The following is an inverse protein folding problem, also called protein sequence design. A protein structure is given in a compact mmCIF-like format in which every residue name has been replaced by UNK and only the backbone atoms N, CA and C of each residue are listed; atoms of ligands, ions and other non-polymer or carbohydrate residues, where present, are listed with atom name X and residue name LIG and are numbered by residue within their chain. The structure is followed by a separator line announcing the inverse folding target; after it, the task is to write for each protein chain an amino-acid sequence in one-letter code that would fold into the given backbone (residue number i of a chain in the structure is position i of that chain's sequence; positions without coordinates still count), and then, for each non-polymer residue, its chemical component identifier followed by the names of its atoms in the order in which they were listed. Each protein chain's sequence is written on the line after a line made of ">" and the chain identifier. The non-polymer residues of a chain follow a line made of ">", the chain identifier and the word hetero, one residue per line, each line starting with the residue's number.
data_IF_958512668467
#
_entry.id   IF_958512668467
#
_cell.length_a   1.000
_cell.length_b   1.000
_cell.length_c   1.000
_cell.angle_alpha   90.00
_cell.angle_beta   90.00
_cell.angle_gamma   90.00
#
_symmetry.space_group_name_H-M   'P 1'
#
loop_
_entity.id
_entity.type
_entity.pdbx_description
1 polymer ?
#
# COMPACT_ATOMS: atom_id res chain seq x y z
N UNK A 1 -15.55 19.84 -32.06
CA UNK A 1 -15.00 19.54 -31.04
C UNK A 1 -14.02 20.64 -30.35
N UNK A 2 -14.04 21.12 -28.88
CA UNK A 2 -12.57 21.66 -28.20
C UNK A 2 -11.86 21.10 -28.23
N UNK A 3 -10.66 21.64 -28.53
CA UNK A 3 -9.17 20.80 -28.68
C UNK A 3 -8.34 21.53 -27.67
N UNK A 4 -8.37 19.81 -26.86
CA UNK A 4 -7.29 20.26 -25.26
C UNK A 4 -6.38 19.48 -25.64
N UNK A 5 -5.15 19.73 -25.65
CA UNK A 5 -3.53 19.33 -25.06
C UNK A 5 -2.91 19.36 -23.62
N UNK A 6 -2.70 18.24 -22.64
CA UNK A 6 -2.42 17.91 -21.71
C UNK A 6 -1.17 17.65 -21.89
N UNK A 7 0.21 18.72 -21.36
CA UNK A 7 1.52 18.73 -21.99
C UNK A 7 2.57 18.62 -20.62
N UNK A 8 2.88 17.76 -20.73
CA UNK A 8 3.90 17.45 -19.21
C UNK A 8 5.21 18.36 -19.78
N UNK A 9 5.44 19.67 -18.63
CA UNK A 9 6.45 20.44 -18.50
C UNK A 9 7.37 19.66 -18.64
N UNK A 10 7.81 18.74 -17.61
CA UNK A 10 9.02 18.34 -17.22
C UNK A 10 9.11 18.74 -15.93
N UNK A 11 10.51 18.90 -15.14
CA UNK A 11 10.31 19.28 -13.88
C UNK A 11 10.61 20.64 -13.18
N UNK A 12 10.37 21.83 -14.56
CA UNK A 12 10.25 23.20 -14.52
C UNK A 12 11.27 23.61 -15.62
N UNK A 13 12.59 23.62 -15.43
CA UNK A 13 12.85 24.55 -16.77
C UNK A 13 12.58 24.43 -18.41
N UNK A 14 12.23 25.03 -18.56
CA UNK A 14 12.11 25.28 -20.52
C UNK A 14 12.60 24.57 -20.84
N UNK A 15 13.62 24.90 -20.68
CA UNK A 15 15.17 23.74 -21.90
C UNK A 15 14.63 22.69 -21.87
N UNK A 16 13.95 21.69 -20.79
CA UNK A 16 13.76 20.74 -20.57
C UNK A 16 12.26 20.18 -21.24
N UNK A 17 11.86 20.92 -21.67
CA UNK A 17 10.77 20.88 -22.85
C UNK A 17 10.89 19.75 -23.72
N UNK A 18 10.00 18.64 -23.79
CA UNK A 18 9.87 18.25 -25.27
C UNK A 18 9.59 19.19 -26.35
N UNK A 19 10.04 18.94 -27.90
CA UNK A 19 9.90 19.81 -29.00
C UNK A 19 8.35 19.97 -28.70
N UNK A 20 7.97 18.59 -28.87
CA UNK A 20 6.11 18.41 -28.93
C UNK A 20 5.51 19.17 -28.13
N UNK A 21 6.33 18.86 -26.83
CA UNK A 21 5.40 19.83 -25.51
C UNK A 21 5.38 21.32 -26.10
N UNK A 22 6.60 21.90 -26.54
CA UNK A 22 6.54 23.39 -26.54
C UNK A 22 6.00 23.48 -27.64
N UNK A 23 6.06 23.16 -28.90
CA UNK A 23 4.86 23.65 -29.68
C UNK A 23 3.39 23.39 -29.49
N UNK A 24 3.19 22.35 -28.78
CA UNK A 24 1.58 22.17 -28.24
C UNK A 24 1.61 23.51 -27.20
N UNK A 25 1.81 24.24 -26.38
CA UNK A 25 2.11 24.70 -25.37
C UNK A 25 1.75 26.55 -26.62
N UNK A 26 2.92 26.73 -27.62
CA UNK A 26 3.01 27.80 -28.17
C UNK A 26 1.41 27.87 -29.33
N UNK A 27 1.54 26.64 -29.52
CA UNK A 27 -0.40 26.68 -30.17
C UNK A 27 -1.49 26.37 -29.77
N UNK A 28 -1.56 27.03 -28.47
CA UNK A 28 -2.31 26.79 -27.62
C UNK A 28 -2.71 28.38 -27.18
N UNK A 29 -3.72 29.09 -27.12
CA UNK A 29 -3.81 30.60 -26.62
C UNK A 29 -4.44 30.29 -25.04
N UNK A 30 -5.07 29.28 -24.98
CA UNK A 30 -5.21 29.10 -23.40
C UNK A 30 -4.34 28.36 -22.88
N UNK A 31 -3.94 28.83 -21.51
CA UNK A 31 -3.39 27.99 -20.52
C UNK A 31 -3.58 27.33 -19.35
N UNK A 32 -3.89 26.69 -18.50
CA UNK A 32 -4.56 25.94 -17.09
C UNK A 32 -3.41 25.71 -16.38
N UNK A 33 -3.04 25.70 -15.29
CA UNK A 33 -1.99 25.19 -14.67
C UNK A 33 -1.73 25.50 -12.86
N UNK A 34 -0.89 25.10 -12.36
CA UNK A 34 -0.26 26.09 -11.31
C UNK A 34 0.59 27.10 -11.86
N UNK A 35 0.47 27.82 -10.68
CA UNK A 35 0.97 29.23 -11.26
C UNK A 35 2.47 29.30 -11.32
N UNK A 36 3.09 28.51 -10.90
CA UNK A 36 4.49 28.18 -11.21
C UNK A 36 4.83 27.28 -12.30
N UNK A 37 4.36 26.65 -12.68
CA UNK A 37 4.30 26.19 -13.88
C UNK A 37 3.84 27.31 -15.54
N UNK A 38 2.87 28.10 -15.34
CA UNK A 38 2.33 28.80 -16.06
C UNK A 38 3.48 30.05 -16.15
N UNK A 39 4.09 30.07 -14.75
CA UNK A 39 5.08 31.78 -15.30
C UNK A 39 6.06 31.80 -16.17
N UNK A 40 6.74 30.73 -16.54
CA UNK A 40 7.45 30.67 -17.92
C UNK A 40 6.74 30.75 -19.15
N UNK A 41 5.75 30.32 -19.52
CA UNK A 41 4.79 30.57 -20.51
C UNK A 41 3.68 31.55 -20.69
N UNK A 42 3.34 32.29 -20.03
CA UNK A 42 2.53 33.54 -19.63
C UNK A 42 2.90 34.74 -20.75
N UNK A 43 2.10 35.15 -22.09
CA UNK A 43 2.44 35.78 -22.34
C UNK A 43 1.24 36.86 -22.83
N UNK A 44 1.11 38.36 -23.56
CA UNK A 44 -0.20 39.12 -23.12
C UNK A 44 -0.95 38.46 -24.83
N UNK A 45 -0.61 37.40 -25.68
CA UNK A 45 -1.51 36.76 -26.39
C UNK A 45 -2.45 35.41 -25.64
N UNK A 46 -2.13 35.14 -24.36
CA UNK A 46 -2.43 33.92 -23.52
C UNK A 46 -3.10 34.02 -22.47
N UNK A 47 -4.83 33.78 -22.64
CA UNK A 47 -5.45 33.70 -21.64
C UNK A 47 -4.80 32.39 -20.60
N UNK A 48 -4.72 32.81 -19.59
CA UNK A 48 -3.98 32.07 -18.37
C UNK A 48 -5.01 31.91 -17.21
N UNK A 49 -5.20 30.49 -16.88
CA UNK A 49 -6.15 30.44 -15.87
C UNK A 49 -4.87 29.54 -14.35
N UNK A 50 -5.23 30.20 -13.61
CA UNK A 50 -4.28 29.31 -12.16
C UNK A 50 -5.06 28.66 -11.08
N UNK A 51 -5.43 27.21 -12.02
CA UNK A 51 -5.84 26.26 -11.00
C UNK A 51 -5.23 24.83 -11.75
N UNK A 52 -5.41 23.85 -10.77
CA UNK A 52 -4.82 22.87 -10.61
C UNK A 52 -6.24 21.58 -10.11
N UNK A 53 -7.65 22.44 -9.62
CA UNK A 53 -8.49 21.53 -9.41
C UNK A 53 -9.40 21.33 -10.47
N UNK A 54 -9.20 19.87 -10.74
CA UNK A 54 -9.95 19.15 -11.57
C UNK A 54 -11.60 19.52 -11.96
N UNK A 55 -12.55 20.16 -10.94
CA UNK A 55 -13.74 20.72 -10.89
C UNK A 55 -13.61 22.43 -11.71
N UNK A 56 -12.55 22.97 -11.47
CA UNK A 56 -12.51 24.55 -12.01
C UNK A 56 -11.86 24.40 -13.61
N UNK A 57 -11.09 23.16 -13.52
CA UNK A 57 -10.51 23.53 -15.22
C UNK A 57 -11.98 22.64 -16.09
N UNK A 58 -12.91 21.80 -15.07
CA UNK A 58 -14.04 21.32 -16.57
C UNK A 58 -15.06 22.31 -16.63
N UNK A 59 -15.05 23.72 -15.57
CA UNK A 59 -16.22 24.66 -15.67
C UNK A 59 -15.63 25.33 -16.02
N UNK A 60 -14.00 26.10 -16.61
CA UNK A 60 -13.35 26.69 -17.53
C UNK A 60 -13.76 26.02 -19.13
N UNK A 61 -13.45 24.90 -19.17
CA UNK A 61 -13.51 24.22 -20.42
C UNK A 61 -14.86 23.98 -21.12
N UNK A 62 -15.80 24.02 -20.08
CA UNK A 62 -17.57 24.34 -20.79
C UNK A 62 -17.51 25.76 -21.16
N UNK A 63 -16.98 26.96 -20.73
CA UNK A 63 -17.27 28.51 -21.26
C UNK A 63 -16.50 28.20 -22.51
N UNK A 64 -15.93 27.91 -22.67
CA UNK A 64 -14.52 27.83 -24.01
C UNK A 64 -15.39 28.00 -25.65
N UNK A 65 -15.05 28.47 -26.58
CA UNK A 65 -15.22 28.25 -27.65
C UNK A 65 -14.37 27.63 -28.82
N UNK A 66 -15.61 26.32 -29.29
CA UNK A 66 -14.51 25.10 -29.43
C UNK A 66 -14.11 25.66 -30.90
N UNK A 67 -14.24 26.76 -31.66
CA UNK A 67 -13.78 27.32 -32.64
C UNK A 67 -12.42 28.39 -32.82
N UNK A 68 -12.48 28.49 -32.01
CA UNK A 68 -11.59 29.67 -31.75
C UNK A 68 -10.36 29.28 -30.77
N UNK A 69 -10.99 28.34 -29.85
CA UNK A 69 -9.98 28.02 -28.53
C UNK A 69 -9.13 26.84 -28.31
N UNK A 70 -7.72 26.93 -28.02
CA UNK A 70 -6.80 25.80 -27.85
C UNK A 70 -6.67 25.85 -26.96
N UNK A 71 -7.22 25.10 -26.08
CA UNK A 71 -6.23 24.57 -24.08
C UNK A 71 -5.44 24.04 -24.26
N UNK A 72 -4.05 24.20 -23.44
CA UNK A 72 -2.86 23.76 -23.17
C UNK A 72 -3.71 23.82 -21.66
N UNK A 73 -3.33 21.89 -21.10
CA UNK A 73 -3.15 21.88 -19.43
C UNK A 73 -2.03 21.46 -18.88
N UNK A 74 -1.38 22.29 -18.34
CA UNK A 74 -0.09 21.89 -17.73
C UNK A 74 0.27 21.39 -16.57
N UNK A 75 1.05 20.13 -16.68
CA UNK A 75 1.29 19.30 -15.29
C UNK A 75 2.38 19.39 -15.12
N UNK A 76 2.81 18.78 -14.17
CA UNK A 76 4.82 18.82 -13.87
C UNK A 76 4.47 17.45 -14.43
N UNK A 77 6.47 17.44 -14.74
CA UNK A 77 7.30 16.40 -14.75
C UNK A 77 5.94 15.32 -16.52
N UNK A 78 6.12 13.93 -15.99
CA UNK A 78 5.40 13.50 -17.15
C UNK A 78 4.18 13.30 -17.20
N UNK A 79 3.02 13.08 -18.57
CA UNK A 79 1.84 13.04 -18.13
C UNK A 79 1.37 11.53 -17.66
N UNK A 80 2.45 10.48 -17.54
CA UNK A 80 1.99 9.23 -16.84
C UNK A 80 2.76 9.06 -15.56
N UNK A 81 3.40 10.15 -14.99
CA UNK A 81 3.89 9.52 -13.47
C UNK A 81 3.49 10.22 -12.91
N UNK A 82 2.68 10.04 -12.00
CA UNK A 82 1.74 10.58 -10.47
C UNK A 82 1.10 11.11 -10.92
N UNK A 83 0.27 12.04 -12.32
CA UNK A 83 0.01 13.23 -12.86
C UNK A 83 -1.89 12.95 -12.81
N UNK A 84 -2.29 14.54 -12.61
CA UNK A 84 -3.23 15.33 -13.08
C UNK A 84 -3.83 14.38 -14.17
N UNK A 85 -3.32 14.24 -15.09
CA UNK A 85 -3.88 13.74 -16.78
C UNK A 85 -4.86 12.53 -15.96
N UNK A 86 -4.62 11.37 -15.17
CA UNK A 86 -5.65 10.51 -15.53
C UNK A 86 -6.63 10.70 -14.76
N UNK A 87 -7.19 11.77 -13.76
CA UNK A 87 -7.94 12.02 -13.18
C UNK A 87 -9.27 13.30 -14.26
N UNK A 88 -8.17 13.68 -15.11
CA UNK A 88 -9.13 14.80 -15.73
C UNK A 88 -9.16 14.30 -17.49
N UNK A 89 -8.40 13.20 -17.82
CA UNK A 89 -8.53 13.00 -19.38
C UNK A 89 -10.29 12.20 -19.07
N UNK A 90 -10.31 11.15 -18.11
CA UNK A 90 -12.17 10.65 -18.59
C UNK A 90 -12.92 10.80 -18.68
N UNK A 91 -12.73 12.66 -17.90
CA UNK A 91 -13.71 13.61 -17.81
C UNK A 91 -13.56 14.61 -18.92
N UNK A 92 -13.13 14.37 -19.53
CA UNK A 92 -12.99 15.30 -21.33
C UNK A 92 -13.39 14.22 -22.34
N UNK A 93 -14.38 13.49 -22.78
CA UNK A 93 -14.90 13.04 -23.63
C UNK A 93 -15.39 13.47 -24.21
N UNK A 94 -15.97 15.14 -24.32
CA UNK A 94 -16.53 16.05 -25.26
C UNK A 94 -15.53 16.42 -25.78
N UNK A 95 -14.23 16.48 -26.00
CA UNK A 95 -12.95 17.19 -26.10
C UNK A 95 -12.78 16.27 -26.86
N UNK A 96 -11.61 16.98 -27.89
CA UNK A 96 -10.50 16.14 -28.66
C UNK A 96 -9.18 16.67 -27.79
N UNK A 97 -9.02 15.71 -27.26
CA UNK A 97 -8.12 15.52 -26.03
C UNK A 97 -6.75 14.71 -27.09
N UNK A 98 -5.21 15.67 -26.99
CA UNK A 98 -4.15 15.08 -27.02
C UNK A 98 -3.10 15.53 -26.22
N UNK A 99 -2.22 14.26 -26.11
CA UNK A 99 -1.23 14.55 -25.05
C UNK A 99 0.33 14.37 -25.35
N UNK A 100 0.81 15.13 -24.20
CA UNK A 100 2.11 15.16 -24.49
C UNK A 100 3.41 15.33 -23.94
N UNK A 101 4.65 14.29 -23.55
CA UNK A 101 5.17 13.56 -22.75
C UNK A 101 6.41 14.80 -22.08
N UNK A 102 6.53 14.68 -20.95
CA UNK A 102 7.35 15.49 -20.40
C UNK A 102 8.29 14.82 -19.33
N UNK A 103 9.87 15.01 -19.24
CA UNK A 103 10.80 14.53 -18.24
C UNK A 103 10.05 14.22 -16.90
N UNK A 104 10.24 13.21 -16.45
CA UNK A 104 9.37 12.65 -15.31
C UNK A 104 10.67 13.41 -13.63
N UNK A 105 10.21 13.50 -12.67
CA UNK A 105 11.40 14.15 -11.67
C UNK A 105 11.91 12.85 -11.39
N UNK A 106 11.89 11.74 -11.74
CA UNK A 106 12.50 10.26 -11.28
C UNK A 106 13.58 10.27 -12.73
N UNK A 107 13.08 10.60 -14.31
CA UNK A 107 14.53 10.94 -14.91
C UNK A 107 15.33 11.59 -14.23
N UNK A 108 15.06 13.07 -14.15
CA UNK A 108 15.87 14.23 -14.13
C UNK A 108 16.72 13.71 -12.95
N UNK A 109 16.04 13.47 -11.45
CA UNK A 109 17.03 13.11 -10.72
C UNK A 109 17.90 11.85 -10.14
N UNK A 110 17.41 10.77 -10.97
CA UNK A 110 18.81 10.07 -11.47
C UNK A 110 19.33 10.10 -12.38
N UNK A 111 19.30 11.15 -13.53
CA UNK A 111 20.52 11.34 -14.08
C UNK A 111 21.00 12.14 -13.51
N UNK A 112 20.93 13.15 -12.59
CA UNK A 112 21.88 13.78 -11.69
C UNK A 112 22.44 13.09 -10.71
N UNK A 113 22.02 12.05 -10.35
CA UNK A 113 22.78 11.03 -9.43
C UNK A 113 23.52 9.93 -10.09
N UNK A 114 23.59 10.00 -11.51
CA UNK A 114 24.26 9.33 -12.52
C UNK A 114 23.91 7.85 -11.77
N UNK A 115 22.57 7.57 -11.82
CA UNK A 115 21.81 5.74 -10.99
C UNK A 115 21.21 5.72 -12.27
N UNK A 116 21.09 4.06 -12.78
CA UNK A 116 19.94 4.04 -13.71
C UNK A 116 18.73 3.79 -12.43
N UNK A 117 17.80 3.29 -13.12
CA UNK A 117 16.07 3.69 -11.82
C UNK A 117 15.51 2.36 -12.53
N UNK A 118 15.95 1.82 -13.77
CA UNK A 118 15.04 0.68 -13.73
C UNK A 118 14.79 -0.45 -13.22
N UNK A 119 15.84 -0.48 -12.04
CA UNK A 119 15.39 -1.74 -10.66
C UNK A 119 14.81 -0.91 -9.66
N UNK A 120 14.44 0.46 -9.95
CA UNK A 120 14.12 1.10 -8.51
C UNK A 120 12.63 0.80 -8.39
N UNK A 121 12.12 0.41 -6.93
CA UNK A 121 10.45 0.36 -6.28
C UNK A 121 10.41 1.89 -5.89
N UNK A 122 9.66 2.12 -7.30
CA UNK A 122 8.43 3.83 -7.71
C UNK A 122 7.53 3.68 -6.58
N UNK A 123 7.30 4.46 -5.75
CA UNK A 123 6.31 5.05 -4.73
C UNK A 123 6.11 6.83 -5.17
N UNK A 124 4.67 6.87 -4.32
CA UNK A 124 4.28 8.82 -4.57
C UNK A 124 3.79 8.45 -2.90
N UNK A 125 4.65 9.33 -2.06
CA UNK A 125 3.72 9.89 -0.57
C UNK A 125 3.57 11.23 -0.57
N UNK A 126 3.35 11.74 -1.87
CA UNK A 126 2.43 12.92 -1.75
C UNK A 126 0.95 12.61 -2.36
N UNK A 127 0.03 13.03 -1.02
CA UNK A 127 -1.34 13.41 -0.30
C UNK A 127 -1.77 11.58 -0.72
N UNK A 128 -0.51 10.63 -0.62
CA UNK A 128 -1.08 9.58 -0.53
C UNK A 128 -0.53 8.77 0.59
N UNK A 129 -1.22 7.78 1.52
CA UNK A 129 -0.82 6.86 2.52
C UNK A 129 -0.46 5.57 2.26
N UNK A 130 1.01 5.70 0.80
CA UNK A 130 1.64 4.49 0.86
C UNK A 130 2.65 4.15 2.17
N UNK A 131 3.17 2.56 2.15
CA UNK A 131 3.75 2.06 3.25
C UNK A 131 5.43 2.45 2.68
N UNK A 132 6.09 3.77 3.00
CA UNK A 132 7.79 4.00 2.34
C UNK A 132 8.24 2.81 3.45
N UNK A 133 8.00 2.30 4.62
CA UNK A 133 8.80 1.52 5.79
C UNK A 133 9.11 0.12 5.05
N UNK A 134 7.89 -0.27 4.36
CA UNK A 134 7.66 -1.77 3.74
C UNK A 134 8.65 -1.72 2.23
N UNK A 135 8.31 -0.65 1.29
CA UNK A 135 8.74 -0.26 0.07
C UNK A 135 10.49 -0.54 0.29
N UNK A 136 11.20 0.57 1.47
CA UNK A 136 12.36 0.01 1.41
C UNK A 136 13.48 -1.26 2.36
N UNK A 137 12.00 -1.52 2.97
CA UNK A 137 12.37 -2.83 4.00
C UNK A 137 12.95 -4.03 2.66
N UNK A 138 12.24 -3.88 1.41
CA UNK A 138 12.06 -4.86 0.30
C UNK A 138 12.92 -4.41 -0.75
N UNK A 139 13.53 -3.48 -0.69
CA UNK A 139 13.86 -3.28 -2.11
C UNK A 139 15.55 -2.22 -2.09
N UNK A 140 16.54 -2.64 -2.99
CA UNK A 140 17.79 -2.35 -2.51
C UNK A 140 17.47 -0.65 -3.16
N UNK A 141 16.69 -0.38 -3.67
CA UNK A 141 16.26 1.21 -4.58
C UNK A 141 14.77 1.72 -4.56
N UNK A 142 14.46 2.85 -3.29
CA UNK A 142 13.66 2.96 -3.55
C UNK A 142 13.25 4.73 -4.30
N UNK A 143 12.38 4.77 -4.90
CA UNK A 143 12.34 6.58 -5.43
C UNK A 143 10.66 6.71 -4.72
N UNK A 144 10.83 8.09 -4.48
CA UNK A 144 9.47 8.42 -3.97
C UNK A 144 9.22 10.12 -4.02
N UNK A 145 7.99 10.43 -4.24
CA UNK A 145 7.40 11.73 -4.50
C UNK A 145 7.53 11.91 -2.97
N UNK A 146 7.75 13.45 -2.49
CA UNK A 146 7.30 13.48 -1.24
C UNK A 146 6.16 14.73 -1.25
N UNK A 147 5.72 15.36 -0.36
CA UNK A 147 4.77 16.42 -0.33
C UNK A 147 4.18 16.48 0.56
N UNK A 148 3.35 17.72 0.84
CA UNK A 148 1.99 17.94 2.35
C UNK A 148 2.93 17.67 3.29
N UNK A 149 2.07 16.68 4.05
CA UNK A 149 2.71 15.98 5.46
C UNK A 149 4.14 15.66 5.68
N UNK A 150 3.86 15.09 4.08
CA UNK A 150 5.00 14.07 4.05
C UNK A 150 6.31 14.48 3.30
N UNK A 151 6.93 15.24 4.28
CA UNK A 151 8.31 15.89 3.88
C UNK A 151 9.58 14.73 4.16
N UNK A 152 10.63 15.02 3.36
CA UNK A 152 11.75 14.14 3.21
C UNK A 152 12.49 13.82 5.02
N UNK A 153 12.37 14.86 5.80
CA UNK A 153 12.96 14.51 7.08
C UNK A 153 11.97 13.59 7.97
N UNK A 154 10.38 14.10 7.99
CA UNK A 154 9.48 12.85 8.22
C UNK A 154 9.78 11.68 8.21
N UNK A 155 9.44 11.34 6.70
CA UNK A 155 9.98 10.11 6.26
C UNK A 155 11.48 9.23 6.84
N UNK A 156 12.37 10.67 6.50
CA UNK A 156 13.55 9.64 7.68
C UNK A 156 13.28 9.37 8.54
N UNK A 157 12.56 10.08 9.97
CA UNK A 157 12.21 10.04 10.64
C UNK A 157 11.41 8.61 11.13
N UNK A 158 10.37 8.49 10.47
CA UNK A 158 9.43 7.14 9.92
C UNK A 158 10.89 5.77 9.92
N UNK A 159 11.45 5.63 8.71
CA UNK A 159 12.31 4.75 8.88
C UNK A 159 13.39 4.89 9.91
N UNK A 160 13.89 5.69 10.87
CA UNK A 160 14.68 6.03 12.07
C UNK A 160 14.01 5.03 12.88
N UNK A 161 12.67 5.24 13.09
CA UNK A 161 11.30 4.69 13.86
C UNK A 161 11.12 2.96 13.38
N UNK A 162 11.80 2.98 12.91
CA UNK A 162 11.62 1.55 12.14
C UNK A 162 12.58 0.58 11.87
N UNK A 163 14.10 1.27 12.73
CA UNK A 163 15.24 0.40 12.58
C UNK A 163 15.84 0.54 11.21
N UNK A 164 15.54 1.67 9.90
CA UNK A 164 16.20 2.23 8.95
C UNK A 164 17.02 3.33 9.08
N UNK A 165 17.58 3.60 10.43
CA UNK A 165 18.52 4.71 10.22
C UNK A 165 19.86 4.89 9.59
N UNK A 166 20.23 3.83 8.88
CA UNK A 166 21.50 3.52 8.24
C UNK A 166 20.93 3.55 6.96
N UNK A 167 19.99 3.55 6.28
CA UNK A 167 19.73 3.59 4.72
C UNK A 167 20.19 4.93 4.47
N UNK A 168 21.51 4.97 3.14
CA UNK A 168 20.90 5.94 2.59
C UNK A 168 20.38 6.79 1.52
N UNK A 169 19.95 8.32 1.53
CA UNK A 169 19.01 9.03 1.40
C UNK A 169 19.50 10.15 0.43
N UNK A 170 19.17 10.50 -0.29
CA UNK A 170 19.19 11.13 -1.27
C UNK A 170 17.90 12.29 -1.80
N UNK A 171 18.17 13.27 -1.43
CA UNK A 171 16.73 14.14 -1.42
C UNK A 171 16.96 15.57 -2.36
N UNK A 172 16.76 15.27 -3.97
CA UNK A 172 15.92 16.33 -4.83
C UNK A 172 15.36 17.38 -4.24
N UNK A 173 16.12 18.54 -4.07
CA UNK A 173 15.52 19.66 -3.81
C UNK A 173 14.64 20.85 -4.87
N UNK A 174 13.84 21.08 -5.77
CA UNK A 174 13.88 22.32 -6.18
C UNK A 174 13.98 21.62 -7.66
N UNK A 175 14.07 20.75 -7.94
CA UNK A 175 14.81 20.13 -9.26
C UNK A 175 14.65 21.23 -10.34
N UNK A 176 15.57 20.83 -11.26
CA UNK A 176 15.89 21.72 -12.71
C UNK A 176 15.51 22.99 -12.53
N UNK A 177 15.11 24.08 -11.26
CA UNK A 177 15.11 25.87 -11.02
C UNK A 177 16.75 25.90 -10.47
N UNK A 178 16.35 27.29 -10.29
CA UNK A 178 17.90 27.61 -9.98
C UNK A 178 18.12 27.74 -8.48
N UNK A 179 17.49 27.04 -8.07
CA UNK A 179 17.30 26.85 -6.23
C UNK A 179 17.92 25.14 -6.53
N UNK A 180 18.17 24.85 -7.34
CA UNK A 180 18.51 22.79 -7.56
C UNK A 180 19.58 22.61 -6.61
N UNK A 181 19.18 21.70 -5.81
CA UNK A 181 20.29 20.98 -4.59
C UNK A 181 20.02 19.75 -4.37
N UNK A 182 20.64 18.90 -4.39
CA UNK A 182 20.91 17.63 -3.92
C UNK A 182 21.34 17.42 -2.46
N UNK A 183 20.85 17.45 -1.60
CA UNK A 183 20.89 17.11 -0.44
C UNK A 183 21.26 15.12 0.13
N UNK A 184 22.51 14.79 0.81
CA UNK A 184 22.70 13.29 0.70
C UNK A 184 23.26 13.11 2.21
N UNK A 185 22.41 11.91 2.49
CA UNK A 185 23.14 11.12 4.04
C UNK A 185 22.73 9.86 4.59
N UNK A 186 22.65 9.23 5.69
CA UNK A 186 22.22 8.82 6.56
C UNK A 186 20.20 8.95 7.13
N UNK A 187 19.49 8.62 6.94
CA UNK A 187 18.41 8.95 6.74
C UNK A 187 18.77 9.17 8.54
N UNK A 188 18.96 9.32 9.21
CA UNK A 188 19.15 9.45 11.04
C UNK A 188 20.07 11.04 10.98
N UNK A 189 20.84 11.49 9.57
CA UNK A 189 21.29 13.01 9.61
C UNK A 189 20.40 13.46 8.96
N UNK A 190 19.29 13.08 8.32
CA UNK A 190 18.40 13.97 7.90
C UNK A 190 17.10 14.32 8.49
N UNK A 191 16.89 13.83 9.27
CA UNK A 191 15.77 14.18 10.51
C UNK A 191 15.26 15.01 10.93
N UNK A 192 16.30 15.97 11.06
CA UNK A 192 16.65 17.43 11.38
C UNK A 192 16.54 18.63 10.66
N UNK A 193 16.36 17.98 10.03
CA UNK A 193 16.90 19.06 8.29
C UNK A 193 15.53 19.88 7.90
N UNK A 194 14.98 20.71 7.05
CA UNK A 194 14.11 21.36 6.38
C UNK A 194 14.55 21.18 4.82
N UNK A 195 12.99 20.81 4.25
CA UNK A 195 13.15 20.39 3.17
C UNK A 195 12.21 21.31 1.94
N UNK A 196 12.08 22.13 0.99
CA UNK A 196 11.10 22.07 0.04
C UNK A 196 10.46 21.44 0.39
N UNK A 197 8.63 22.02 -0.15
CA UNK A 197 7.66 21.10 -0.25
C UNK A 197 7.80 20.94 -1.81
N UNK A 198 8.63 21.14 -2.26
CA UNK A 198 9.29 20.66 -4.07
C UNK A 198 10.31 19.37 -3.71
N UNK A 199 9.95 18.45 -3.58
CA UNK A 199 11.34 17.50 -3.40
C UNK A 199 10.73 16.26 -3.66
N UNK A 200 11.68 15.19 -3.90
CA UNK A 200 11.74 13.56 -3.88
C UNK A 200 13.20 13.04 -3.75
N UNK A 201 12.84 11.67 -3.03
CA UNK A 201 13.87 11.09 -2.04
C UNK A 201 14.18 9.89 -3.23
N UNK A 202 15.30 9.63 -3.07
CA UNK A 202 16.05 8.43 -3.81
C UNK A 202 16.58 7.51 -2.39
N UNK A 203 16.34 6.42 -2.12
CA UNK A 203 16.51 5.55 -0.93
C UNK A 203 17.37 4.81 -1.42
N UNK A 204 18.59 4.66 -0.61
CA UNK A 204 19.61 3.27 -1.46
C UNK A 204 19.39 2.13 0.32
N UNK A 205 19.13 1.02 0.35
CA UNK A 205 19.22 0.10 1.69
C UNK A 205 19.86 -1.15 0.83
N UNK A 206 21.47 -1.46 1.12
CA UNK A 206 22.28 -2.03 1.16
C UNK A 206 22.03 -3.59 1.64
N UNK A 207 21.06 -3.88 2.49
CA UNK A 207 20.65 -5.13 3.24
C UNK A 207 18.91 -4.65 3.20
N UNK A 208 18.63 -4.95 1.70
CA UNK A 208 16.87 -5.48 1.61
C UNK A 208 17.03 -6.65 2.49
N UNK A 209 15.45 -6.88 3.11
CA UNK A 209 15.22 -8.03 3.41
C UNK A 209 15.10 -9.37 2.43
N UNK A 210 15.76 -9.68 1.67
CA UNK A 210 15.99 -10.80 0.97
C UNK A 210 14.76 -10.85 0.70
N UNK A 211 14.20 -10.92 -0.48
CA UNK A 211 12.80 -11.18 -0.45
C UNK A 211 12.35 -12.75 0.33
N UNK A 212 11.73 -12.72 1.44
CA UNK A 212 11.64 -13.75 1.35
C UNK A 212 11.13 -14.89 0.61
N UNK A 213 12.12 -16.33 0.61
CA UNK A 213 11.66 -16.75 -0.94
C UNK A 213 10.37 -17.33 -0.02
N UNK A 214 9.51 -16.98 0.75
CA UNK A 214 7.94 -17.77 1.23
C UNK A 214 7.22 -16.45 0.96
N UNK A 215 5.76 -16.24 0.20
CA UNK A 215 4.72 -15.87 -0.35
C UNK A 215 4.18 -15.84 1.30
N UNK A 216 4.08 -17.06 1.51
CA UNK A 216 3.54 -17.16 3.05
C UNK A 216 4.44 -18.54 3.63
N UNK A 217 3.52 -18.62 5.03
CA UNK A 217 4.27 -19.95 6.10
C UNK A 217 5.75 -19.70 6.06
N UNK A 218 5.67 -18.06 6.72
CA UNK A 218 7.11 -18.01 7.78
C UNK A 218 7.53 -19.27 8.58
N UNK A 219 8.47 -19.51 8.62
CA UNK A 219 9.06 -20.63 9.96
C UNK A 219 8.60 -20.37 11.34
N UNK A 220 8.51 -21.10 12.20
CA UNK A 220 7.82 -20.65 13.64
C UNK A 220 9.15 -19.99 14.53
N UNK A 221 10.13 -19.98 14.26
CA UNK A 221 11.12 -19.48 14.90
C UNK A 221 11.75 -17.60 14.36
N UNK A 222 10.89 -17.58 13.27
CA UNK A 222 10.64 -15.93 12.60
C UNK A 222 9.81 -15.09 13.87
N UNK A 223 8.98 -15.87 14.76
CA UNK A 223 8.01 -15.55 15.42
C UNK A 223 8.48 -15.28 16.85
N UNK A 224 8.34 -14.21 17.68
CA UNK A 224 8.46 -14.23 18.66
C UNK A 224 7.26 -15.10 20.04
N UNK A 225 7.76 -15.79 20.87
CA UNK A 225 7.10 -16.62 21.72
C UNK A 225 7.33 -16.80 22.51
N UNK A 226 6.21 -17.00 24.03
CA UNK A 226 6.06 -16.78 25.07
C UNK A 226 5.06 -18.75 24.91
N UNK A 227 4.31 -18.24 26.49
CA UNK A 227 3.56 -19.62 26.97
C UNK A 227 2.11 -19.39 25.47
N UNK A 228 1.82 -18.04 25.05
CA UNK A 228 0.69 -18.13 24.28
C UNK A 228 0.62 -19.19 23.02
N UNK A 229 -0.35 -20.09 22.81
CA UNK A 229 -0.46 -20.48 21.35
C UNK A 229 -0.39 -19.62 20.12
N UNK A 230 0.62 -20.51 19.53
CA UNK A 230 0.92 -20.14 17.98
C UNK A 230 0.43 -21.34 16.90
N UNK A 231 -0.29 -20.65 15.99
CA UNK A 231 -0.80 -21.29 14.82
C UNK A 231 0.92 -21.69 14.23
N UNK A 232 0.65 -22.90 14.16
CA UNK A 232 2.03 -23.80 13.35
C UNK A 232 2.08 -23.18 11.93
N UNK A 233 3.57 -23.12 11.41
CA UNK A 233 3.76 -23.21 10.16
C UNK A 233 2.94 -23.77 9.07
N UNK A 234 2.49 -24.96 8.94
CA UNK A 234 1.95 -25.60 7.85
C UNK A 234 0.21 -25.64 8.01
N UNK A 235 -0.09 -25.65 9.29
CA UNK A 235 -1.51 -25.26 9.71
C UNK A 235 -2.02 -23.99 9.00
N UNK A 236 -0.87 -22.71 9.41
CA UNK A 236 -0.96 -21.67 9.04
C UNK A 236 -1.08 -20.93 7.77
N UNK A 237 -0.02 -21.82 6.86
CA UNK A 237 0.07 -21.95 5.43
C UNK A 237 -1.04 -22.33 4.50
N UNK A 238 -1.56 -22.82 5.11
CA UNK A 238 -3.03 -23.71 4.55
C UNK A 238 -4.50 -22.54 4.99
N UNK A 239 -4.43 -22.28 6.01
CA UNK A 239 -5.31 -21.59 6.77
C UNK A 239 -5.27 -20.27 5.57
N UNK A 240 -4.00 -19.65 5.21
CA UNK A 240 -3.74 -18.62 4.62
C UNK A 240 -4.30 -18.69 3.02
N UNK A 241 -3.48 -19.64 2.53
CA UNK A 241 -3.62 -20.33 1.22
C UNK A 241 -5.66 -20.09 0.85
N UNK A 242 -6.17 -21.17 1.76
CA UNK A 242 -7.81 -21.35 1.77
C UNK A 242 -8.75 -19.69 2.07
N UNK A 243 -7.97 -19.06 2.37
CA UNK A 243 -8.52 -17.77 3.10
C UNK A 243 -7.89 -16.82 1.35
N UNK A 244 -7.10 -17.50 0.89
CA UNK A 244 -7.02 -16.33 -0.46
C UNK A 244 -6.93 -14.80 -0.53
N UNK A 245 -6.04 -14.20 0.37
CA UNK A 245 -6.24 -12.52 0.25
C UNK A 245 -5.51 -12.10 -0.37
N UNK A 246 -6.21 -10.71 -0.85
CA UNK A 246 -5.65 -9.93 -1.76
C UNK A 246 -4.71 -8.70 -1.66
N UNK A 247 -4.27 -8.66 -1.91
CA UNK A 247 -3.21 -6.64 -1.50
C UNK A 247 -3.75 -5.97 -0.67
N UNK A 248 -5.01 -5.60 -1.36
CA UNK A 248 -6.20 -4.43 -0.91
C UNK A 248 -6.88 -4.72 -0.06
N UNK A 249 -6.98 -6.22 0.81
CA UNK A 249 -8.45 -6.28 1.41
C UNK A 249 -8.18 -5.76 3.02
N UNK A 250 -8.87 -6.00 3.31
CA UNK A 250 -9.56 -5.69 4.87
C UNK A 250 -9.66 -6.53 5.22
N UNK A 251 -8.65 -7.25 5.73
CA UNK A 251 -8.61 -8.34 6.53
C UNK A 251 -8.72 -8.39 8.60
N UNK A 252 -9.30 -9.31 8.72
CA UNK A 252 -9.78 -9.86 10.18
C UNK A 252 -9.19 -10.58 10.86
N UNK A 253 -8.03 -10.94 11.50
CA UNK A 253 -7.97 -11.72 12.62
C UNK A 253 -8.37 -11.91 13.69
N UNK A 254 -8.98 -12.77 14.35
CA UNK A 254 -9.67 -12.95 15.14
C UNK A 254 -9.31 -14.53 16.35
N UNK A 255 -8.86 -13.60 17.53
CA UNK A 255 -8.28 -14.93 18.68
C UNK A 255 -6.58 -14.90 17.83
N UNK A 256 -6.14 -13.67 17.63
CA UNK A 256 -4.53 -13.65 16.99
C UNK A 256 -3.37 -14.22 17.77
N UNK A 257 -3.38 -14.52 18.97
CA UNK A 257 -2.54 -14.96 19.63
C UNK A 257 -1.51 -14.42 19.14
N UNK A 258 -0.22 -15.21 19.06
CA UNK A 258 1.12 -14.26 18.93
C UNK A 258 0.98 -13.76 17.77
N UNK A 259 0.18 -13.28 17.17
CA UNK A 259 -0.10 -12.53 16.37
C UNK A 259 0.63 -13.17 14.57
N UNK A 260 1.03 -13.93 14.61
CA UNK A 260 2.04 -15.47 13.11
C UNK A 260 0.92 -15.07 12.25
N UNK A 261 0.05 -15.45 12.40
CA UNK A 261 -1.38 -14.91 10.68
C UNK A 261 -1.55 -13.61 10.38
N UNK A 262 -1.96 -13.15 11.95
CA UNK A 262 -2.30 -11.21 11.24
C UNK A 262 -0.57 -10.58 10.53
N UNK A 263 0.50 -11.14 11.15
CA UNK A 263 1.43 -10.77 10.14
C UNK A 263 1.76 -11.40 8.77
N UNK A 264 1.55 -12.22 8.58
CA UNK A 264 1.67 -13.08 7.18
C UNK A 264 0.94 -12.31 6.66
N UNK A 265 -0.83 -12.11 7.10
CA UNK A 265 -1.67 -11.29 6.13
C UNK A 265 -1.37 -10.00 6.12
N UNK A 266 -0.86 -9.12 7.30
CA UNK A 266 -0.20 -7.97 6.78
C UNK A 266 0.76 -7.33 5.42
N UNK A 267 2.06 -8.94 5.43
CA UNK A 267 2.56 -8.95 4.63
C UNK A 267 2.18 -8.81 3.07
N UNK A 268 0.85 -9.99 3.33
CA UNK A 268 0.33 -9.99 1.91
C UNK A 268 -0.76 -9.19 1.53
N UNK A 269 -1.28 -8.26 2.70
CA UNK A 269 -2.37 -7.21 2.19
C UNK A 269 -1.48 -6.07 2.26
N UNK A 270 -0.91 -5.70 1.21
CA UNK A 270 0.42 -4.83 1.41
C UNK A 270 -0.12 -3.33 1.69
N UNK A 271 -1.24 -3.11 -0.02
CA UNK A 271 -2.09 -1.81 0.31
C UNK A 271 -3.65 -2.08 0.77
N UNK A 272 -3.86 -3.23 1.61
CA UNK A 272 -5.07 -3.03 2.78
C UNK A 272 -4.29 -3.16 4.17
N UNK A 273 -4.99 -3.43 5.13
CA UNK A 273 -5.31 -3.60 6.36
C UNK A 273 -5.74 -4.77 7.57
N UNK A 274 -5.02 -4.76 8.04
CA UNK A 274 -5.61 -6.23 8.95
C UNK A 274 -5.42 -5.48 10.26
N UNK A 275 -6.87 -6.17 10.70
CA UNK A 275 -7.42 -6.15 12.38
C UNK A 275 -7.11 -6.93 12.99
N UNK A 276 -6.41 -7.15 13.81
CA UNK A 276 -5.79 -8.62 15.04
C UNK A 276 -6.72 -8.31 16.30
N UNK A 277 -8.03 -8.99 16.49
CA UNK A 277 -8.41 -8.57 17.96
C UNK A 277 -7.90 -9.46 18.68
N UNK A 278 -7.47 -9.26 19.72
CA UNK A 278 -7.22 -10.59 20.76
C UNK A 278 -7.42 -9.44 22.50
N UNK A 279 -7.75 -10.30 23.20
CA UNK A 279 -8.01 -10.04 24.79
C UNK A 279 -6.83 -10.13 25.37
N UNK A 280 -5.97 -11.21 25.35
CA UNK A 280 -4.94 -11.50 26.37
C UNK A 280 -3.77 -10.67 26.34
N UNK A 281 -3.73 -9.50 27.31
CA UNK A 281 -2.74 -8.84 27.52
C UNK A 281 -1.13 -9.46 26.85
N UNK A 282 -0.59 -10.82 27.18
CA UNK A 282 0.60 -11.29 26.51
C UNK A 282 0.48 -11.41 25.74
N UNK A 283 -0.25 -11.70 24.93
CA UNK A 283 -0.64 -12.15 23.26
C UNK A 283 -0.42 -10.59 22.41
N UNK A 284 -1.20 -9.70 22.72
CA UNK A 284 -1.18 -8.29 22.52
C UNK A 284 0.15 -7.85 22.66
N UNK A 285 1.15 -8.00 23.60
CA UNK A 285 2.29 -7.73 23.43
C UNK A 285 3.25 -8.62 22.26
N UNK A 286 3.07 -9.90 22.46
CA UNK A 286 3.75 -10.56 21.25
C UNK A 286 3.30 -10.26 19.72
N UNK A 287 1.98 -9.49 19.50
CA UNK A 287 1.35 -9.55 18.24
C UNK A 287 2.38 -7.79 17.91
N UNK A 288 2.56 -6.90 18.94
CA UNK A 288 3.47 -5.75 19.00
C UNK A 288 5.04 -5.93 18.56
N UNK A 289 5.58 -7.16 19.21
CA UNK A 289 6.93 -7.71 19.11
C UNK A 289 6.99 -8.21 17.77
N UNK A 290 6.19 -8.71 17.03
CA UNK A 290 6.78 -9.69 16.07
C UNK A 290 5.78 -8.59 14.78
N UNK A 291 5.27 -8.00 14.77
CA UNK A 291 4.79 -6.17 13.93
C UNK A 291 5.95 -5.98 13.62
N UNK A 292 6.40 -5.49 15.30
CA UNK A 292 7.86 -4.23 15.18
C UNK A 292 9.22 -5.08 14.10
N UNK A 293 8.91 -6.60 14.54
CA UNK A 293 10.40 -7.40 14.31
C UNK A 293 10.49 -7.57 12.60
N UNK A 294 9.10 -7.97 12.28
CA UNK A 294 8.97 -8.18 10.97
C UNK A 294 8.45 -7.20 9.84
N UNK A 295 8.70 -6.37 10.55
CA UNK A 295 8.36 -4.76 9.94
C UNK A 295 7.01 -4.40 9.31
N UNK A 296 5.88 -4.63 10.23
CA UNK A 296 4.88 -4.25 9.63
C UNK A 296 3.50 -3.14 9.91
N UNK A 297 3.49 -2.85 9.46
CA UNK A 297 2.79 -1.24 9.46
C UNK A 297 1.52 -0.72 9.61
N UNK A 298 0.53 -2.23 8.48
CA UNK A 298 -0.48 -2.45 7.74
C UNK A 298 -1.26 -2.65 8.71
N UNK A 299 -1.19 -3.43 10.34
CA UNK A 299 -1.69 -4.04 10.88
C UNK A 299 -2.05 -3.33 12.83
N UNK A 300 -3.26 -3.49 12.32
CA UNK A 300 -3.74 -2.21 14.12
C UNK A 300 -4.62 -4.08 14.96
N UNK A 301 -4.00 -3.44 16.53
CA UNK A 301 -4.68 -4.47 17.43
C UNK A 301 -5.87 -3.59 17.96
N UNK A 302 -6.42 -4.93 18.09
CA UNK A 302 -8.18 -4.24 18.57
C UNK A 302 -7.62 -5.31 20.04
N UNK A 303 -7.58 -4.62 21.41
CA UNK A 303 -7.57 -4.99 22.55
C UNK A 303 -9.36 -5.56 23.00
N UNK A 304 -9.41 -7.07 23.23
CA UNK A 304 -11.34 -6.56 23.90
C UNK A 304 -11.52 -8.09 23.23
N UNK A 305 -12.94 -8.25 23.24
CA UNK A 305 -13.14 -9.66 22.83
C UNK A 305 -14.57 -9.01 21.48
N UNK A 306 -13.82 -9.93 20.73
CA UNK A 306 -13.97 -9.68 18.88
C UNK A 306 -15.08 -9.10 18.82
N UNK A 307 -16.19 -10.22 19.08
CA UNK A 307 -17.56 -10.06 19.37
C UNK A 307 -18.81 -8.72 19.54
N UNK A 308 -17.46 -7.92 20.77
CA UNK A 308 -18.84 -6.41 21.14
C UNK A 308 -17.15 -5.97 19.52
N UNK A 309 -15.96 -5.87 19.45
CA UNK A 309 -15.06 -4.81 18.68
C UNK A 309 -15.42 -4.66 17.48
N UNK A 310 -16.11 -5.93 16.42
CA UNK A 310 -16.09 -5.98 15.52
C UNK A 310 -17.00 -5.03 14.89
N UNK A 311 -18.02 -4.66 15.49
CA UNK A 311 -19.61 -3.63 15.36
C UNK A 311 -18.34 -1.99 14.65
N UNK A 312 -17.39 -1.84 15.10
CA UNK A 312 -17.20 -0.40 15.04
C UNK A 312 -15.54 -0.19 13.93
N UNK A 313 -15.37 -1.88 13.31
CA UNK A 313 -13.85 -1.40 12.69
C UNK A 313 -15.16 -1.86 10.98
N UNK A 314 -14.05 -1.28 9.80
CA UNK A 314 -14.42 -1.51 8.42
C UNK A 314 -15.12 -2.79 8.26
N UNK A 315 -15.86 -2.72 7.17
CA UNK A 315 -16.44 -4.24 6.70
C UNK A 315 -14.94 -4.83 6.53
N UNK A 316 -14.86 -6.67 6.48
CA UNK A 316 -13.74 -7.00 6.26
C UNK A 316 -13.62 -7.88 4.55
N UNK A 317 -13.06 -7.91 4.01
CA UNK A 317 -12.87 -8.57 2.47
C UNK A 317 -12.72 -10.06 2.76
N UNK A 318 -11.80 -10.31 4.10
CA UNK A 318 -11.66 -11.57 4.50
C UNK A 318 -11.34 -11.63 6.36
N UNK A 319 -11.53 -12.89 7.08
CA UNK A 319 -11.98 -13.38 8.21
C UNK A 319 -11.17 -14.23 8.70
N UNK A 320 -9.83 -14.22 9.14
CA UNK A 320 -9.12 -15.78 9.74
C UNK A 320 -10.35 -15.61 11.28
N UNK A 321 -10.16 -17.09 11.77
CA UNK A 321 -10.77 -16.96 13.27
C UNK A 321 -10.17 -18.20 13.64
N UNK A 322 -8.96 -17.61 14.42
CA UNK A 322 -8.59 -19.07 14.96
C UNK A 322 -8.83 -19.38 16.79
N UNK A 323 -9.63 -18.13 16.51
CA UNK A 323 -10.40 -18.75 18.59
C UNK A 323 -11.40 -17.76 18.51
N UNK A 324 -12.77 -18.68 18.58
CA UNK A 324 -14.26 -17.75 18.56
C UNK A 324 -14.66 -17.39 20.27
N UNK A 325 -13.61 -17.84 21.64
CA UNK A 325 -14.66 -17.69 22.69
C UNK A 325 -15.96 -17.80 23.28
N UNK A 326 -17.00 -18.91 22.22
CA UNK A 326 -17.56 -19.15 22.15
C UNK A 326 -18.72 -18.42 21.54
N UNK A 327 -18.50 -17.48 21.10
CA UNK A 327 -19.10 -16.57 20.34
C UNK A 327 -19.60 -16.78 18.53
N UNK A 328 -18.84 -17.51 18.17
CA UNK A 328 -18.72 -18.02 17.05
C UNK A 328 -20.16 -16.93 16.01
N UNK A 329 -21.06 -17.68 16.23
CA UNK A 329 -22.81 -17.59 15.54
C UNK A 329 -22.68 -16.36 15.33
N UNK A 330 -22.65 -15.53 16.40
CA UNK A 330 -22.82 -14.03 16.39
C UNK A 330 -22.49 -13.19 16.24
N UNK A 331 -20.78 -13.50 15.77
CA UNK A 331 -19.45 -12.89 15.30
C UNK A 331 -19.60 -13.09 13.64
N UNK A 332 -20.15 -14.26 13.44
CA UNK A 332 -20.05 -14.94 11.82
C UNK A 332 -21.32 -14.03 11.17
N UNK A 333 -22.35 -13.59 12.00
CA UNK A 333 -23.38 -12.65 11.94
C UNK A 333 -23.30 -11.60 11.69
N UNK A 334 -22.42 -11.24 12.46
CA UNK A 334 -21.61 -9.23 12.40
C UNK A 334 -21.18 -9.13 10.98
N UNK A 335 -20.17 -10.40 10.34
CA UNK A 335 -19.67 -10.11 9.89
C UNK A 335 -20.20 -10.21 8.26
N UNK A 336 -21.15 -11.03 7.93
CA UNK A 336 -22.11 -11.53 6.83
C UNK A 336 -22.71 -9.74 6.58
N UNK A 337 -23.18 -9.45 8.27
CA UNK A 337 -24.17 -8.04 7.81
C UNK A 337 -23.30 -6.80 7.31
N UNK A 338 -21.90 -7.12 7.64
CA UNK A 338 -21.15 -6.08 7.18
C UNK A 338 -20.75 -5.97 5.30
N UNK A 339 -20.35 -7.21 5.25
CA UNK A 339 -20.10 -7.83 3.68
C UNK A 339 -20.53 -9.48 3.49
N UNK A 340 -21.54 -9.81 2.57
CA UNK A 340 -21.75 -10.89 2.75
C UNK A 340 -20.85 -11.46 1.83
N UNK A 341 -20.08 -10.93 1.02
CA UNK A 341 -19.02 -11.74 0.38
C UNK A 341 -17.85 -11.70 1.23
N UNK A 342 -17.38 -12.07 2.33
CA UNK A 342 -16.23 -11.74 3.18
C UNK A 342 -15.98 -13.26 3.13
N UNK A 343 -14.77 -13.77 2.51
CA UNK A 343 -14.15 -15.04 2.33
C UNK A 343 -14.09 -15.46 4.18
N UNK A 344 -13.90 -16.05 4.75
CA UNK A 344 -14.05 -16.89 6.11
C UNK A 344 -13.64 -18.27 6.03
N UNK A 345 -12.20 -17.81 7.07
CA UNK A 345 -11.36 -19.41 7.28
C UNK A 345 -11.43 -19.91 8.61
N UNK A 346 -12.15 -20.76 9.08
CA UNK A 346 -12.04 -21.13 10.99
C UNK A 346 -11.07 -22.35 11.04
N UNK A 347 -9.64 -22.19 11.95
CA UNK A 347 -9.46 -23.32 12.30
C UNK A 347 -9.80 -23.71 13.69
N UNK A 348 -10.47 -25.16 13.65
CA UNK A 348 -11.08 -25.65 14.68
C UNK A 348 -10.36 -26.88 15.25
N UNK A 349 -9.76 -26.84 16.09
CA UNK A 349 -8.65 -28.08 17.09
C UNK A 349 -9.61 -28.98 17.63
N UNK A 350 -10.71 -28.65 17.79
CA UNK A 350 -12.34 -29.31 18.61
C UNK A 350 -13.36 -29.66 18.27
N UNK A 351 -13.90 -30.64 18.54
CA UNK A 351 -15.11 -31.12 17.48
C UNK A 351 -16.29 -30.68 17.68
N UNK A 352 -16.22 -30.11 18.98
CA UNK A 352 -17.42 -29.15 19.43
C UNK A 352 -17.35 -27.62 18.54
N UNK A 353 -16.22 -27.15 18.21
CA UNK A 353 -16.21 -26.23 17.14
C UNK A 353 -16.38 -26.46 15.79
N UNK A 354 -15.92 -27.67 15.61
CA UNK A 354 -16.42 -28.04 13.84
C UNK A 354 -17.85 -28.20 14.07
N UNK A 355 -18.01 -28.68 14.67
CA UNK A 355 -19.97 -29.13 15.20
C UNK A 355 -20.70 -27.66 15.16
N UNK A 356 -20.52 -26.58 15.57
CA UNK A 356 -20.84 -25.66 15.84
C UNK A 356 -20.62 -24.81 14.24
N UNK A 357 -19.17 -24.44 13.92
CA UNK A 357 -19.47 -24.21 12.34
C UNK A 357 -20.59 -25.07 11.20
N UNK A 358 -20.37 -26.36 11.60
CA UNK A 358 -21.41 -26.90 10.48
C UNK A 358 -23.09 -26.72 10.83
N UNK A 359 -23.20 -26.52 11.81
CA UNK A 359 -24.51 -25.98 12.40
C UNK A 359 -24.89 -25.02 12.11
N UNK A 360 -23.73 -23.94 12.07
CA UNK A 360 -24.25 -22.80 11.81
C UNK A 360 -24.45 -22.40 10.12
N UNK A 361 -23.64 -22.91 9.15
CA UNK A 361 -23.65 -22.94 7.23
C UNK A 361 -24.76 -24.15 7.26
N UNK A 362 -25.40 -24.73 7.95
CA UNK A 362 -26.22 -25.91 7.69
C UNK A 362 -27.39 -25.74 6.57
N UNK A 363 -28.33 -24.28 7.18
CA UNK A 363 -28.91 -23.87 6.84
C UNK A 363 -28.58 -22.50 5.65
N UNK A 364 -27.49 -22.13 5.33
CA UNK A 364 -27.00 -20.77 4.50
C UNK A 364 -26.11 -21.40 3.49
N UNK A 365 -27.22 -22.26 2.77
CA UNK A 365 -27.53 -22.70 0.94
C UNK A 365 -26.37 -21.82 -0.09
N UNK A 366 -26.00 -20.71 0.19
CA UNK A 366 -25.59 -19.57 -0.38
C UNK A 366 -24.07 -19.58 -0.21
N UNK A 367 -23.63 -20.11 0.58
CA UNK A 367 -22.55 -20.42 0.91
C UNK A 367 -21.71 -22.00 0.29
N UNK A 368 -20.31 -21.99 0.32
CA UNK A 368 -19.63 -23.20 -0.03
C UNK A 368 -18.64 -22.92 1.10
N UNK A 369 -19.01 -24.75 1.77
CA UNK A 369 -18.05 -25.00 3.07
C UNK A 369 -17.04 -25.99 2.65
N UNK A 370 -15.78 -26.06 2.35
CA UNK A 370 -14.49 -26.45 2.05
C UNK A 370 -13.72 -26.81 3.24
N UNK A 371 -13.78 -28.32 4.15
CA UNK A 371 -12.88 -28.64 5.10
C UNK A 371 -11.96 -29.39 4.91
N UNK A 372 -10.90 -28.98 5.47
CA UNK A 372 -9.10 -29.77 5.24
C UNK A 372 -8.75 -29.97 6.90
N UNK A 373 -8.68 -31.49 6.69
CA UNK A 373 -8.07 -32.04 8.29
C UNK A 373 -6.72 -32.01 7.31
N UNK A 374 -5.70 -31.27 8.37
CA UNK A 374 -4.60 -30.80 8.57
C UNK A 374 -3.89 -31.49 9.59
N UNK A 375 -3.08 -32.85 9.63
CA UNK A 375 -2.32 -33.54 10.44
C UNK A 375 -1.09 -33.43 10.18
N UNK A 376 -0.04 -33.05 11.14
CA UNK A 376 1.66 -32.49 10.86
C UNK A 376 2.61 -33.73 11.88
N UNK A 377 3.15 -34.36 11.34
CA UNK A 377 3.86 -34.66 12.73
C UNK A 377 5.67 -34.15 12.05
N UNK A 378 6.74 -33.27 13.02
CA UNK A 378 7.82 -32.98 12.89
C UNK A 378 8.89 -34.02 13.22
N UNK A 379 10.04 -33.48 12.76
CA UNK A 379 11.11 -34.67 12.97
C UNK A 379 11.93 -33.74 14.28
N UNK A 380 11.79 -34.29 15.60
CA UNK A 380 12.89 -33.80 16.52
C UNK A 380 14.33 -34.88 16.96
N UNK A 381 15.35 -34.08 17.14
CA UNK A 381 16.72 -34.75 17.11
C UNK A 381 16.37 -35.32 18.45
N UNK A 382 16.74 -36.31 19.08
CA UNK A 382 17.08 -37.38 20.26
C UNK A 382 18.38 -37.72 19.60
N UNK A 383 19.55 -37.21 20.81
CA UNK A 383 20.67 -37.85 19.86
C UNK A 383 21.17 -38.28 19.03
N UNK A 384 21.30 -39.82 18.02
CA UNK A 384 21.38 -39.88 16.57
C UNK A 384 20.19 -40.18 15.99
N UNK A 385 18.95 -39.94 16.90
CA UNK A 385 17.64 -40.45 16.06
C UNK A 385 16.81 -38.88 15.60
N UNK A 386 15.77 -39.28 14.46
CA UNK A 386 15.00 -38.50 14.13
C UNK A 386 13.99 -38.97 14.75
N UNK A 387 13.19 -38.84 15.76
CA UNK A 387 11.79 -39.15 16.20
C UNK A 387 10.67 -37.91 15.62
N UNK A 388 9.64 -38.78 15.15
CA UNK A 388 8.59 -37.95 14.38
C UNK A 388 7.77 -37.56 15.86
N UNK A 389 7.47 -36.22 16.11
CA UNK A 389 6.48 -35.78 16.79
C UNK A 389 5.29 -35.49 16.28
N UNK A 390 4.08 -36.33 16.38
CA UNK A 390 3.15 -35.25 15.99
C UNK A 390 2.32 -34.49 16.22
N UNK A 391 1.72 -33.18 15.97
CA UNK A 391 0.67 -32.25 16.15
C UNK A 391 -0.91 -32.49 16.39
N UNK A 392 -1.11 -32.02 17.39
CA UNK A 392 -2.87 -32.01 17.22
C UNK A 392 -3.44 -31.62 15.95
N UNK A 393 -4.63 -32.61 15.33
CA UNK A 393 -5.10 -32.33 14.08
C UNK A 393 -5.35 -31.25 14.43
N UNK A 394 -6.00 -30.20 13.24
CA UNK A 394 -6.79 -28.93 12.99
C UNK A 394 -7.63 -29.30 12.20
N UNK A 395 -8.64 -28.68 12.06
CA UNK A 395 -9.64 -28.17 10.80
C UNK A 395 -9.54 -27.64 10.35
N UNK A 396 -9.23 -26.97 9.12
CA UNK A 396 -9.28 -25.33 8.10
C UNK A 396 -10.52 -26.02 7.04
N UNK A 397 -11.53 -25.11 7.58
CA UNK A 397 -13.04 -24.99 7.09
C UNK A 397 -12.80 -23.70 6.33
N UNK A 398 -13.11 -23.32 5.19
CA UNK A 398 -13.03 -22.43 4.50
C UNK A 398 -14.77 -22.01 4.09
N UNK A 399 -15.30 -20.97 4.52
CA UNK A 399 -16.25 -20.89 3.82
C UNK A 399 -16.58 -18.99 2.52
N UNK A 400 -17.30 -19.38 1.50
CA UNK A 400 -16.77 -18.60 0.12
C UNK A 400 -18.83 -18.37 -0.12
N UNK A 401 -18.63 -17.25 -0.14
CA UNK A 401 -20.32 -17.68 -1.12
C UNK A 401 -20.01 -17.72 -2.32
N UNK A 402 -21.14 -18.41 -2.74
CA UNK A 402 -21.26 -19.03 -3.91
C UNK A 402 -21.41 -18.25 -5.46
N UNK A 403 -20.08 -17.83 -6.31
CA UNK A 403 -20.34 -17.26 -7.51
C UNK A 403 -22.02 -17.55 -8.03
N UNK A 404 -22.71 -16.60 -8.64
CA UNK A 404 -23.80 -16.04 -9.34
C UNK A 404 -23.78 -16.94 -10.50
#
# INVERSE_FOLDING_TARGET
>A
MLKVNIIGIGPGNPELLTREAALAIEQSNILIGDSRMLAAYTTEKKTVFQTISTAKILDIIKELDPAKDIVGILVSGDIGFFSLTKTIADKLSACEVKRFCGISSLVYFTQKLDMSWDDAKIISMHGRNNNLVAAVAKNTKVFSLTGGENSPAKLCKELCDCGYSDVFVYVGENLSYADEKITKGFASELVGMEFPSLSVMMIINDKPIDGCHYVHGLPDDFFVRAKVPMTKQEVRSISISKLSPRSTDIIYDIGAGTGSVSVELALIAKNGKVWAFERNPEAIELIRMNSKKLNVQNLEIIEGEASAEIKETPAPDCVFIGGSGGNLHSMLDTIYLKNNEARVVINAITVETLASVLDYYKNKSNYEIEIVNVFCARSQKIGSYNLMKSQNPVYVISANRKGE
#
